data_IF_102954002446
#
_entry.id   IF_102954002446
#
_cell.length_a   1.000
_cell.length_b   1.000
_cell.length_c   1.000
_cell.angle_alpha   90.00
_cell.angle_beta   90.00
_cell.angle_gamma   90.00
#
_symmetry.space_group_name_H-M   'P 1'
#
loop_
_entity.id
_entity.type
_entity.pdbx_description
1 polymer ?
#
# COMPACT_ATOMS: atom_id res chain seq x y z
N UNK A 1 -47.31 2.10 -4.93
CA UNK A 1 -47.15 3.17 -5.57
C UNK A 1 -46.07 3.84 -4.84
N UNK A 2 -46.69 3.66 -3.53
CA UNK A 2 -45.66 4.55 -2.40
C UNK A 2 -44.72 3.35 -2.19
N UNK A 3 -44.51 1.95 -2.02
CA UNK A 3 -43.34 1.08 -2.16
C UNK A 3 -42.38 1.24 -3.71
N UNK A 4 -42.73 1.60 -4.24
CA UNK A 4 -41.93 1.41 -5.42
C UNK A 4 -41.16 2.81 -6.22
N UNK A 5 -41.51 4.01 -5.42
CA UNK A 5 -41.09 4.78 -5.27
C UNK A 5 -40.01 5.18 -3.98
N UNK A 6 -39.89 4.55 -2.82
CA UNK A 6 -39.12 4.20 -1.56
C UNK A 6 -37.90 3.72 -2.10
N UNK A 7 -38.60 2.26 -3.21
CA UNK A 7 -37.28 1.81 -3.95
C UNK A 7 -36.25 2.09 -4.64
N UNK A 8 -36.95 3.18 -5.57
CA UNK A 8 -36.17 3.99 -6.66
C UNK A 8 -35.19 4.62 -6.06
N UNK A 9 -35.77 5.56 -4.53
CA UNK A 9 -34.75 6.58 -4.36
C UNK A 9 -34.04 5.80 -3.14
N UNK A 10 -34.10 5.20 -2.90
CA UNK A 10 -33.09 4.03 -2.38
C UNK A 10 -32.14 3.73 -3.42
N UNK A 11 -32.03 3.15 -4.21
CA UNK A 11 -31.08 3.26 -5.54
C UNK A 11 -30.33 4.31 -5.93
N UNK A 12 -30.91 5.38 -6.24
CA UNK A 12 -30.57 6.52 -7.05
C UNK A 12 -29.89 7.01 -5.40
N UNK A 13 -30.06 6.78 -4.01
CA UNK A 13 -28.68 7.08 -3.23
C UNK A 13 -27.86 6.75 -3.12
N UNK A 14 -28.09 4.71 -3.49
CA UNK A 14 -26.65 3.82 -3.74
C UNK A 14 -26.41 4.41 -4.68
N UNK A 15 -26.65 4.82 -5.51
CA UNK A 15 -25.87 5.05 -7.24
C UNK A 15 -24.66 6.68 -6.93
N UNK A 16 -25.38 7.65 -5.87
CA UNK A 16 -24.72 8.37 -5.74
C UNK A 16 -23.75 8.49 -4.66
N UNK A 17 -23.88 8.06 -3.97
CA UNK A 17 -22.80 7.53 -2.87
C UNK A 17 -21.63 6.19 -3.48
N UNK A 18 -22.20 5.62 -4.27
CA UNK A 18 -21.27 5.06 -5.10
C UNK A 18 -20.38 5.59 -6.15
N UNK A 19 -21.10 6.81 -7.04
CA UNK A 19 -20.39 7.96 -7.82
C UNK A 19 -19.67 9.01 -6.90
N UNK A 20 -19.99 9.26 -5.78
CA UNK A 20 -19.10 10.32 -4.50
C UNK A 20 -18.09 9.38 -4.14
N UNK A 21 -17.94 8.17 -4.03
CA UNK A 21 -16.94 7.21 -3.32
C UNK A 21 -15.78 7.07 -4.58
N UNK A 22 -16.35 6.98 -6.25
CA UNK A 22 -15.67 6.88 -7.16
C UNK A 22 -14.69 7.74 -7.34
N UNK A 23 -15.34 9.29 -7.16
CA UNK A 23 -14.66 10.31 -7.44
C UNK A 23 -13.38 10.69 -6.54
N UNK A 24 -13.81 10.41 -5.49
CA UNK A 24 -13.01 10.81 -3.84
C UNK A 24 -12.05 9.73 -4.69
N UNK A 25 -12.06 8.45 -4.93
CA UNK A 25 -11.31 6.97 -5.23
C UNK A 25 -10.32 7.81 -6.42
N UNK A 26 -10.86 8.72 -7.56
CA UNK A 26 -10.29 9.05 -8.42
C UNK A 26 -9.19 10.08 -8.12
N UNK A 27 -9.95 10.95 -7.03
CA UNK A 27 -9.01 12.18 -6.49
C UNK A 27 -7.44 11.17 -5.28
N UNK A 28 -8.26 10.68 -4.69
CA UNK A 28 -6.99 9.95 -4.26
C UNK A 28 -6.00 8.84 -5.40
N UNK A 29 -6.24 8.74 -6.02
CA UNK A 29 -5.51 8.44 -6.90
C UNK A 29 -4.31 9.13 -7.83
N UNK A 30 -4.50 10.37 -7.71
CA UNK A 30 -3.86 11.37 -8.25
C UNK A 30 -2.91 11.77 -7.66
N UNK A 31 -3.19 11.88 -5.62
CA UNK A 31 -3.06 12.62 -4.77
C UNK A 31 -1.70 12.18 -3.89
N UNK A 32 -1.67 10.00 -3.15
CA UNK A 32 -1.35 9.72 -2.62
C UNK A 32 -0.93 8.32 -2.86
N UNK A 33 0.90 8.38 -2.64
CA UNK A 33 1.57 7.23 -2.86
C UNK A 33 0.47 6.60 -2.10
N UNK A 34 0.59 4.71 -2.49
CA UNK A 34 -0.34 4.26 -1.30
C UNK A 34 0.62 3.62 -0.28
N UNK A 35 1.99 3.63 -0.05
CA UNK A 35 2.19 3.88 1.29
C UNK A 35 1.94 4.76 2.24
N UNK A 36 1.67 5.76 1.93
CA UNK A 36 0.95 6.77 2.84
C UNK A 36 -0.53 6.49 3.25
N UNK A 37 -0.95 5.90 2.46
CA UNK A 37 -2.96 5.73 2.65
C UNK A 37 -2.70 4.19 3.53
N UNK A 38 -1.97 3.47 2.93
CA UNK A 38 -2.03 2.23 3.58
C UNK A 38 -0.56 1.48 4.17
N UNK A 39 0.08 2.17 5.25
CA UNK A 39 0.92 1.74 5.58
C UNK A 39 1.12 0.32 6.26
N UNK A 40 1.91 0.00 5.67
CA UNK A 40 2.65 -1.75 5.76
C UNK A 40 3.63 -2.04 7.09
N UNK A 41 3.44 -2.47 7.86
CA UNK A 41 4.47 -2.87 8.73
C UNK A 41 5.06 -4.19 8.57
N UNK A 42 5.84 -4.92 7.91
CA UNK A 42 6.31 -6.03 7.89
C UNK A 42 7.23 -6.69 9.02
N UNK A 43 7.62 -6.03 9.77
CA UNK A 43 8.84 -6.23 10.99
C UNK A 43 8.12 -6.37 12.19
N UNK A 44 7.07 -5.67 12.34
CA UNK A 44 6.78 -5.99 13.73
C UNK A 44 6.12 -7.96 13.73
N UNK A 45 6.18 -8.26 14.62
CA UNK A 45 5.87 -9.88 15.36
C UNK A 45 4.70 -10.21 14.33
N UNK A 46 3.90 -9.48 14.49
CA UNK A 46 2.35 -9.73 13.67
C UNK A 46 2.54 -8.57 12.68
N UNK A 47 2.52 -8.95 11.48
CA UNK A 47 2.41 -7.41 10.13
C UNK A 47 1.21 -6.97 10.19
N UNK A 48 1.63 -5.66 9.88
CA UNK A 48 0.16 -4.68 10.23
C UNK A 48 -0.09 -3.97 9.10
N UNK A 49 -1.39 -3.75 8.41
CA UNK A 49 -1.71 -2.55 7.26
C UNK A 49 -2.15 -1.58 8.27
N UNK A 50 -2.22 -0.06 7.91
CA UNK A 50 -3.07 0.73 8.93
C UNK A 50 -2.71 0.66 10.35
N UNK A 51 -1.95 -0.31 10.89
CA UNK A 51 -2.10 -0.60 12.16
C UNK A 51 -2.94 -1.52 12.59
N UNK A 52 -3.47 -2.17 12.32
CA UNK A 52 -4.35 -3.51 12.30
C UNK A 52 -3.94 -4.59 11.80
N UNK A 53 -3.74 -5.39 13.00
CA UNK A 53 -2.56 -6.79 13.13
C UNK A 53 -3.80 -8.20 11.97
N UNK A 54 -2.48 -8.52 11.00
CA UNK A 54 -3.16 -9.40 10.02
C UNK A 54 -1.69 -10.59 9.97
N UNK A 55 -2.44 -11.41 11.37
CA UNK A 55 -1.67 -12.62 11.69
C UNK A 55 -2.05 -13.16 13.32
N UNK A 56 -2.04 -14.65 13.30
CA UNK A 56 -1.90 -15.11 15.12
C UNK A 56 -0.56 -15.49 15.38
N UNK A 57 -0.24 -15.06 16.75
CA UNK A 57 0.82 -15.56 17.31
C UNK A 57 0.00 -15.83 19.09
N UNK A 58 0.74 -16.64 20.11
CA UNK A 58 0.25 -17.39 20.90
C UNK A 58 0.17 -15.95 21.65
N UNK A 59 1.42 -14.92 21.74
CA UNK A 59 1.30 -13.88 22.75
C UNK A 59 0.56 -12.58 21.74
N UNK A 60 -0.06 -12.58 20.60
CA UNK A 60 -0.89 -11.84 20.33
C UNK A 60 -1.57 -12.29 19.11
N UNK A 61 -3.11 -12.22 19.75
CA UNK A 61 -4.22 -12.82 18.41
C UNK A 61 -5.28 -11.50 18.42
N UNK A 62 -5.09 -10.97 17.21
CA UNK A 62 -6.01 -9.69 17.00
C UNK A 62 -7.50 -10.49 16.91
N UNK A 63 -8.24 -9.73 16.99
CA UNK A 63 -9.96 -10.10 16.96
C UNK A 63 -10.36 -9.80 15.42
N UNK A 64 -10.91 -11.11 15.33
CA UNK A 64 -11.80 -10.91 14.07
C UNK A 64 -12.08 -9.95 13.27
N UNK A 65 -13.01 -8.81 14.03
CA UNK A 65 -12.92 -7.60 13.57
C UNK A 65 -11.94 -6.64 12.92
N UNK A 66 -10.86 -6.51 13.62
CA UNK A 66 -9.63 -6.13 13.68
C UNK A 66 -9.03 -6.90 11.87
N UNK A 67 -8.66 -8.06 12.38
CA UNK A 67 -8.39 -9.08 10.67
C UNK A 67 -9.52 -8.63 9.52
N UNK A 68 -10.65 -8.37 9.47
CA UNK A 68 -11.41 -8.43 8.73
C UNK A 68 -11.37 -7.02 8.26
N UNK A 69 -11.58 -6.02 8.80
CA UNK A 69 -11.02 -4.38 8.77
C UNK A 69 -9.99 -4.54 8.03
N UNK A 70 -9.01 -5.01 8.15
CA UNK A 70 -7.68 -5.06 7.73
C UNK A 70 -7.64 -5.80 6.34
N UNK A 71 -8.25 -6.58 6.12
CA UNK A 71 -8.88 -7.81 5.03
C UNK A 71 -9.82 -6.59 3.78
N UNK A 72 -10.37 -5.68 4.49
CA UNK A 72 -11.29 -5.09 3.69
C UNK A 72 -10.41 -3.82 2.84
N UNK A 73 -9.47 -3.00 3.33
CA UNK A 73 -8.17 -2.74 3.37
C UNK A 73 -7.48 -3.03 2.57
N UNK A 74 -6.93 -3.89 2.88
CA UNK A 74 -6.23 -4.57 1.56
C UNK A 74 -7.00 -5.24 0.43
N UNK A 75 -7.91 -5.52 0.21
CA UNK A 75 -8.57 -5.64 -0.97
C UNK A 75 -8.98 -4.32 -1.88
N UNK A 76 -9.57 -2.87 -0.74
CA UNK A 76 -9.61 -1.92 -1.31
C UNK A 76 -8.17 -1.47 -2.18
N UNK A 77 -7.49 -1.32 -1.24
CA UNK A 77 -5.88 -1.67 -2.27
C UNK A 77 -5.66 -1.83 -3.66
N UNK A 78 -6.15 -3.51 -3.56
CA UNK A 78 -5.73 -4.47 -4.62
C UNK A 78 -6.75 -4.23 -5.76
N UNK A 79 -7.94 -3.44 -5.62
CA UNK A 79 -8.99 -2.77 -6.56
C UNK A 79 -8.62 -1.90 -7.23
N UNK A 80 -7.80 -1.03 -6.61
CA UNK A 80 -7.08 0.45 -6.25
C UNK A 80 -6.16 0.06 -7.80
N UNK A 81 -4.99 -0.78 -7.18
CA UNK A 81 -3.77 -1.06 -8.50
C UNK A 81 -4.63 -1.82 -9.77
N UNK A 82 -5.42 -3.17 -9.60
CA UNK A 82 -6.46 -3.49 -10.72
C UNK A 82 -6.58 -2.56 -11.49
N UNK A 83 -7.58 -1.60 -11.24
CA UNK A 83 -7.96 -0.91 -11.70
C UNK A 83 -7.53 0.25 -12.62
N UNK A 84 -6.07 0.12 -11.95
CA UNK A 84 -4.92 1.10 -12.81
C UNK A 84 -4.74 0.62 -13.99
N UNK A 85 -4.01 -1.41 -13.48
CA UNK A 85 -3.06 -1.78 -14.56
C UNK A 85 -4.11 -2.69 -15.37
N UNK A 86 -5.34 -2.81 -15.28
CA UNK A 86 -6.11 -3.81 -15.47
C UNK A 86 -5.62 -4.09 -17.54
N UNK A 87 -4.79 -3.38 -18.21
CA UNK A 87 -4.36 -3.63 -19.53
C UNK A 87 -3.40 -4.85 -19.64
N UNK A 88 -3.18 -4.58 -18.13
CA UNK A 88 -1.72 -5.99 -18.58
C UNK A 88 -1.83 -6.88 -17.29
N UNK A 89 -2.48 -6.65 -16.52
CA UNK A 89 -3.04 -7.88 -15.69
C UNK A 89 -3.67 -8.93 -16.03
N UNK A 90 -2.95 -10.28 -15.92
CA UNK A 90 -3.79 -11.17 -16.34
C UNK A 90 -3.88 -12.51 -15.02
N UNK A 91 -4.99 -12.23 -14.36
CA UNK A 91 -5.61 -12.90 -13.26
C UNK A 91 -6.80 -13.93 -13.49
N UNK A 92 -6.50 -14.86 -14.26
CA UNK A 92 -7.64 -16.07 -14.89
C UNK A 92 -8.55 -16.26 -13.40
N UNK A 93 -7.99 -16.25 -12.38
CA UNK A 93 -8.71 -17.16 -11.31
C UNK A 93 -9.44 -16.10 -10.64
N UNK A 94 -9.43 -14.80 -10.61
CA UNK A 94 -9.80 -14.17 -10.30
C UNK A 94 -10.59 -13.11 -10.65
N UNK A 95 -12.17 -13.13 -10.90
CA UNK A 95 -13.18 -12.22 -11.71
C UNK A 95 -13.48 -10.99 -11.08
N UNK A 96 -13.54 -10.91 -9.63
CA UNK A 96 -14.29 -9.53 -9.53
C UNK A 96 -13.57 -9.44 -8.08
N UNK A 97 -13.67 -7.92 -7.66
CA UNK A 97 -13.29 -8.05 -5.99
C UNK A 97 -14.83 -7.36 -5.77
N UNK A 98 -15.49 -7.58 -4.85
CA UNK A 98 -16.59 -7.00 -4.02
C UNK A 98 -16.14 -6.53 -3.01
N UNK A 99 -15.97 -4.94 -2.89
CA UNK A 99 -15.81 -4.06 -1.43
C UNK A 99 -16.66 -4.06 -0.28
N UNK A 100 -16.79 -4.44 0.57
CA UNK A 100 -17.98 -4.29 1.62
C UNK A 100 -17.17 -3.99 3.04
N UNK A 101 -16.37 -3.23 3.31
CA UNK A 101 -15.69 -3.17 4.06
C UNK A 101 -14.71 -4.09 4.76
N UNK A 102 -15.27 -4.63 6.11
CA UNK A 102 -14.85 -6.10 7.11
C UNK A 102 -15.81 -7.03 6.43
N UNK A 103 -17.18 -6.85 5.60
CA UNK A 103 -17.24 -7.89 4.79
C UNK A 103 -17.19 -8.24 3.26
N UNK A 104 -15.60 -7.86 3.25
CA UNK A 104 -15.52 -8.35 1.90
C UNK A 104 -15.39 -9.72 1.34
N UNK A 105 -15.47 -9.78 -0.02
CA UNK A 105 -15.37 -10.78 -0.78
C UNK A 105 -14.69 -10.91 -2.07
N UNK A 106 -14.46 -12.21 -2.67
CA UNK A 106 -13.36 -12.32 -4.09
C UNK A 106 -14.66 -13.33 -4.89
N UNK A 107 -14.76 -13.02 -6.09
CA UNK A 107 -15.53 -13.61 -6.96
C UNK A 107 -14.17 -14.61 -7.85
N UNK A 108 -14.21 -15.72 -7.31
CA UNK A 108 -13.14 -16.35 -7.93
C UNK A 108 -13.96 -17.57 -9.26
N UNK A 109 -13.44 -17.93 -10.48
CA UNK A 109 -13.45 -18.55 -11.15
C UNK A 109 -12.99 -20.23 -11.35
N UNK A 110 -13.77 -20.91 -10.61
CA UNK A 110 -13.53 -22.63 -10.96
C UNK A 110 -13.75 -23.49 -11.84
N UNK A 111 -12.43 -23.99 -12.15
CA UNK A 111 -13.02 -24.80 -13.42
C UNK A 111 -11.87 -24.26 -14.60
N UNK A 112 -11.55 -25.60 -15.48
CA UNK A 112 -10.30 -25.57 -16.58
C UNK A 112 -10.77 -25.06 -17.99
N UNK A 113 -12.30 -25.14 -18.40
CA UNK A 113 -13.38 -24.44 -19.37
C UNK A 113 -13.84 -23.50 -19.44
N UNK A 114 -13.72 -22.95 -20.18
CA UNK A 114 -14.82 -21.29 -20.85
C UNK A 114 -15.83 -21.33 -20.32
N UNK A 115 -16.63 -21.57 -19.34
CA UNK A 115 -18.03 -21.84 -18.66
C UNK A 115 -17.48 -22.09 -17.09
N UNK A 116 -16.26 -21.74 -16.35
CA UNK A 116 -15.88 -21.84 -15.04
C UNK A 116 -16.66 -21.68 -13.72
N UNK A 117 -16.92 -21.92 -13.46
CA UNK A 117 -18.24 -21.72 -11.74
C UNK A 117 -17.95 -20.41 -11.41
N UNK A 118 -18.43 -19.50 -11.52
CA UNK A 118 -18.08 -18.52 -10.35
C UNK A 118 -18.36 -18.32 -8.84
N UNK A 119 -17.49 -18.57 -8.02
CA UNK A 119 -17.76 -18.75 -6.73
C UNK A 119 -17.03 -17.47 -6.05
N UNK A 120 -17.88 -17.01 -4.85
CA UNK A 120 -18.13 -15.68 -3.74
C UNK A 120 -17.10 -16.48 -2.51
N UNK A 121 -16.03 -16.45 -2.48
CA UNK A 121 -15.16 -16.25 -1.17
C UNK A 121 -15.09 -15.46 -0.29
N UNK A 122 -15.41 -15.43 0.88
CA UNK A 122 -16.06 -15.09 2.14
C UNK A 122 -14.39 -14.38 2.39
N UNK A 123 -14.01 -12.72 2.26
CA UNK A 123 -12.57 -12.57 2.51
C UNK A 123 -12.23 -11.52 3.78
N UNK A 124 -12.98 -12.64 5.34
CA UNK A 124 -13.51 -12.21 6.50
C UNK A 124 -13.75 -13.13 7.34
N UNK A 125 -13.41 -13.21 8.36
CA UNK A 125 -13.88 -14.11 9.50
C UNK A 125 -15.32 -14.09 9.75
N UNK A 126 -16.04 -15.33 9.38
CA UNK A 126 -17.22 -15.08 10.50
C UNK A 126 -17.37 -15.91 11.65
N UNK A 127 -17.90 -15.78 12.01
CA UNK A 127 -18.11 -16.16 14.05
C UNK A 127 -18.75 -17.45 13.74
N UNK A 128 -19.23 -17.96 12.28
CA UNK A 128 -19.90 -19.53 12.50
C UNK A 128 -18.37 -20.68 12.42
N UNK A 129 -18.53 -21.78 12.71
CA UNK A 129 -17.92 -22.94 12.81
C UNK A 129 -17.18 -23.24 11.55
N UNK A 130 -17.24 -22.78 10.03
CA UNK A 130 -16.82 -22.92 9.07
C UNK A 130 -16.12 -21.50 8.47
N UNK A 131 -16.08 -20.57 9.00
CA UNK A 131 -15.47 -19.65 8.31
C UNK A 131 -14.33 -20.06 7.99
N UNK A 132 -13.29 -20.88 8.06
CA UNK A 132 -12.27 -21.19 8.01
C UNK A 132 -12.26 -22.10 6.08
N UNK A 133 -13.53 -22.49 5.80
CA UNK A 133 -13.70 -23.19 4.44
C UNK A 133 -13.80 -21.88 3.93
N UNK A 134 -14.08 -20.73 3.86
CA UNK A 134 -14.30 -19.72 2.45
C UNK A 134 -13.01 -18.47 2.57
N UNK A 135 -12.48 -18.44 4.00
CA UNK A 135 -11.37 -17.09 4.16
C UNK A 135 -10.32 -17.93 3.97
N UNK A 136 -10.18 -19.39 4.02
CA UNK A 136 -8.54 -19.55 3.88
C UNK A 136 -8.20 -19.67 2.19
N UNK A 137 -9.21 -20.04 1.65
CA UNK A 137 -9.52 -19.98 0.05
C UNK A 137 -9.20 -18.39 -0.60
N UNK A 138 -10.29 -17.57 0.35
CA UNK A 138 -9.92 -15.93 -0.43
C UNK A 138 -8.42 -15.24 -0.19
N UNK A 139 -7.84 -16.10 0.62
CA UNK A 139 -6.57 -15.89 1.00
C UNK A 139 -5.69 -16.12 -0.44
N UNK A 140 -5.82 -17.32 -0.49
CA UNK A 140 -5.57 -18.23 -1.98
C UNK A 140 -5.78 -17.47 -2.87
N UNK A 141 -6.65 -17.07 -3.14
CA UNK A 141 -6.83 -16.02 -4.43
C UNK A 141 -6.51 -14.20 -4.23
N UNK A 142 -6.49 -14.01 -3.25
CA UNK A 142 -5.78 -12.80 -3.01
C UNK A 142 -4.89 -13.05 -2.91
N UNK A 143 -3.31 -13.92 -2.74
CA UNK A 143 -1.99 -14.56 -3.01
C UNK A 143 -2.19 -14.43 -4.37
N UNK A 144 -2.58 -14.93 -4.87
CA UNK A 144 -2.93 -15.16 -6.35
C UNK A 144 -2.84 -13.92 -7.50
N UNK A 145 -3.68 -13.26 -7.20
CA UNK A 145 -3.72 -11.58 -7.33
C UNK A 145 -2.69 -10.68 -7.46
N UNK A 146 -2.19 -11.24 -6.14
CA UNK A 146 -0.97 -10.42 -5.14
C UNK A 146 0.25 -10.65 -6.23
N UNK A 147 0.50 -11.88 -7.29
CA UNK A 147 1.26 -12.04 -7.30
C UNK A 147 1.09 -12.12 -9.21
N UNK A 148 0.31 -11.42 -9.92
CA UNK A 148 -0.17 -11.10 -11.21
C UNK A 148 -0.24 -9.76 -11.12
N UNK A 149 -0.26 -9.19 -9.85
CA UNK A 149 -0.10 -7.83 -10.25
C UNK A 149 1.36 -7.50 -10.01
N UNK A 150 2.43 -8.09 -9.41
CA UNK A 150 3.52 -8.06 -9.14
C UNK A 150 3.81 -8.09 -10.83
N UNK A 151 3.72 -9.44 -11.39
CA UNK A 151 4.24 -9.47 -12.96
C UNK A 151 3.64 -8.49 -13.57
N UNK A 152 2.44 -7.66 -13.67
CA UNK A 152 2.24 -6.69 -14.59
C UNK A 152 2.84 -5.36 -13.81
N UNK A 153 3.47 -5.13 -13.32
CA UNK A 153 3.86 -3.97 -12.62
C UNK A 153 5.54 -4.21 -13.04
N UNK A 154 6.25 -5.41 -12.83
CA UNK A 154 7.41 -5.50 -13.38
C UNK A 154 7.64 -5.35 -14.70
N UNK A 155 6.49 -5.93 -15.77
CA UNK A 155 6.80 -5.52 -17.23
C UNK A 155 6.16 -3.83 -17.35
N UNK A 156 5.88 -3.14 -16.74
CA UNK A 156 5.19 -1.44 -16.83
C UNK A 156 6.77 -1.15 -16.27
N UNK A 157 7.71 -1.59 -14.93
CA UNK A 157 8.73 -0.92 -14.74
C UNK A 157 10.41 -1.16 -15.92
N UNK A 158 10.25 -2.73 -16.21
CA UNK A 158 10.73 -2.58 -17.34
C UNK A 158 10.69 -1.78 -18.39
N UNK A 159 9.47 -1.77 -19.14
CA UNK A 159 9.71 -0.02 -20.20
C UNK A 159 9.42 0.96 -19.29
N UNK A 160 9.37 1.34 -18.25
CA UNK A 160 9.99 2.78 -17.24
C UNK A 160 11.41 2.73 -17.67
N UNK A 161 11.99 1.84 -17.51
CA UNK A 161 13.37 1.82 -17.40
C UNK A 161 14.00 2.11 -18.78
N UNK A 162 13.24 1.28 -19.34
CA UNK A 162 13.87 1.51 -21.18
C UNK A 162 13.37 2.97 -21.75
N UNK A 163 12.26 3.79 -21.33
CA UNK A 163 12.02 4.89 -21.80
C UNK A 163 12.82 6.09 -20.90
N UNK A 164 13.21 5.81 -20.07
CA UNK A 164 14.05 7.04 -19.21
C UNK A 164 15.00 6.54 -19.22
N UNK A 165 15.97 5.87 -20.31
CA UNK A 165 17.37 5.35 -20.54
C UNK A 165 17.69 5.61 -22.15
N UNK A 166 16.42 5.69 -22.79
CA UNK A 166 16.25 6.41 -24.05
C UNK A 166 16.51 8.19 -23.97
N UNK A 167 15.93 8.55 -23.30
CA UNK A 167 15.65 10.01 -22.69
C UNK A 167 16.89 10.36 -22.30
N UNK A 168 17.74 9.81 -21.20
CA UNK A 168 18.39 10.05 -20.70
C UNK A 168 20.04 10.21 -22.07
N UNK A 169 19.56 9.19 -22.91
CA UNK A 169 20.71 9.16 -24.06
C UNK A 169 20.63 10.70 -24.64
N UNK A 170 18.68 10.98 -25.10
CA UNK A 170 18.72 12.16 -25.87
C UNK A 170 18.87 13.66 -25.21
N UNK A 171 18.93 13.78 -23.54
CA UNK A 171 18.96 15.26 -23.10
C UNK A 171 20.46 15.07 -22.44
N UNK A 172 21.98 14.61 -23.22
CA UNK A 172 23.09 15.10 -23.08
C UNK A 172 23.30 16.17 -23.22
N UNK A 173 22.96 16.89 -23.95
CA UNK A 173 22.74 18.25 -24.40
C UNK A 173 22.64 19.18 -23.55
N UNK A 174 21.00 19.03 -22.58
CA UNK A 174 20.50 20.05 -21.43
C UNK A 174 20.97 19.69 -20.17
N UNK A 175 21.54 20.47 -19.75
CA UNK A 175 22.27 19.97 -18.28
C UNK A 175 21.18 19.47 -17.07
N UNK A 176 20.05 19.65 -17.08
CA UNK A 176 19.08 19.77 -16.04
C UNK A 176 17.99 18.47 -16.20
N UNK A 177 17.74 18.26 -17.35
CA UNK A 177 16.76 17.36 -17.78
C UNK A 177 17.41 15.84 -17.33
N UNK A 178 18.38 15.66 -17.90
CA UNK A 178 19.14 14.17 -17.83
C UNK A 178 19.32 13.32 -16.21
N UNK A 179 19.27 14.34 -15.54
CA UNK A 179 19.01 14.22 -13.61
C UNK A 179 18.22 12.98 -13.29
N UNK A 180 16.52 13.44 -14.07
CA UNK A 180 15.91 13.00 -12.87
C UNK A 180 15.19 11.53 -14.13
N UNK A 181 15.71 11.62 -15.56
CA UNK A 181 15.61 10.28 -16.19
C UNK A 181 16.82 8.83 -15.35
N UNK A 182 17.84 9.95 -15.20
CA UNK A 182 18.88 8.62 -14.68
C UNK A 182 18.68 8.10 -13.39
N UNK A 183 18.00 8.81 -12.57
CA UNK A 183 17.37 8.72 -11.27
C UNK A 183 16.22 7.57 -11.44
N UNK A 184 15.58 8.13 -12.05
CA UNK A 184 14.34 7.27 -12.28
C UNK A 184 14.03 5.81 -12.92
N UNK A 185 15.25 5.65 -14.02
CA UNK A 185 16.04 4.49 -14.29
C UNK A 185 16.50 3.74 -13.16
N UNK A 186 17.26 4.42 -12.23
CA UNK A 186 18.17 3.77 -11.13
C UNK A 186 17.06 2.67 -9.74
N UNK A 187 16.39 3.84 -9.71
CA UNK A 187 15.14 3.37 -8.81
C UNK A 187 13.87 2.03 -9.51
N UNK A 188 13.82 2.42 -11.00
CA UNK A 188 13.28 1.09 -11.54
C UNK A 188 13.52 -0.26 -11.59
N UNK A 189 15.02 0.37 -11.88
CA UNK A 189 16.09 -1.34 -11.71
C UNK A 189 15.84 -1.92 -10.14
N UNK A 190 16.53 -1.17 -9.40
CA UNK A 190 16.32 -1.64 -7.64
C UNK A 190 15.13 -2.28 -7.69
N UNK A 191 13.76 -1.61 -7.65
CA UNK A 191 12.41 -2.14 -7.77
C UNK A 191 12.25 -3.35 -8.33
N UNK A 192 12.95 -3.61 -9.68
CA UNK A 192 12.99 -4.76 -10.94
C UNK A 192 13.68 -5.64 -10.00
N UNK A 193 14.80 -5.25 -9.06
CA UNK A 193 15.68 -6.64 -8.33
C UNK A 193 15.04 -7.33 -7.18
N UNK A 194 14.33 -6.11 -6.68
CA UNK A 194 13.81 -7.05 -5.24
C UNK A 194 12.28 -7.56 -5.37
N UNK A 195 11.80 -7.14 -7.04
CA UNK A 195 10.53 -8.24 -7.42
C UNK A 195 10.70 -9.06 -7.85
N UNK A 196 11.96 -9.57 -8.11
CA UNK A 196 13.21 -10.95 -8.60
C UNK A 196 13.20 -11.89 -7.27
N UNK A 197 13.47 -11.14 -6.22
CA UNK A 197 13.38 -11.89 -5.12
C UNK A 197 12.01 -12.46 -3.98
N UNK A 198 11.06 -11.41 -4.40
CA UNK A 198 9.56 -11.78 -4.31
C UNK A 198 9.40 -13.42 -4.12
N UNK A 199 8.70 -13.95 -3.61
CA UNK A 199 8.25 -15.59 -3.35
C UNK A 199 6.96 -15.07 -4.21
N UNK A 200 6.84 -16.84 -5.09
CA UNK A 200 6.03 -16.94 -6.04
C UNK A 200 4.87 -17.78 -4.79
N UNK A 201 3.60 -17.99 -5.63
CA UNK A 201 2.44 -18.03 -5.23
C UNK A 201 2.46 -20.00 -5.70
N UNK A 202 2.48 -20.82 -4.99
CA UNK A 202 2.38 -22.26 -5.32
C UNK A 202 0.96 -22.60 -4.53
N UNK A 203 0.23 -23.39 -5.18
CA UNK A 203 -0.77 -23.76 -4.35
C UNK A 203 -1.53 -22.99 -3.55
N UNK A 204 -1.49 -23.57 -2.45
CA UNK A 204 -2.09 -22.41 -1.06
C UNK A 204 -0.59 -21.88 -0.13
N UNK A 205 0.27 -21.89 -0.87
CA UNK A 205 1.69 -21.22 -0.20
C UNK A 205 2.40 -20.49 -0.68
N UNK A 206 2.81 -19.26 0.31
CA UNK A 206 3.62 -17.86 -0.36
C UNK A 206 4.85 -18.43 0.39
N UNK A 207 6.02 -18.46 -0.33
CA UNK A 207 7.05 -18.51 0.27
C UNK A 207 7.46 -19.63 0.89
N UNK A 208 6.45 -21.14 0.73
CA UNK A 208 7.21 -21.87 1.25
C UNK A 208 5.73 -22.31 2.93
N UNK A 209 5.28 -21.41 3.11
CA UNK A 209 4.21 -20.80 3.92
C UNK A 209 2.80 -21.17 3.66
N UNK A 210 2.21 -21.60 4.45
CA UNK A 210 0.32 -22.04 3.56
C UNK A 210 -0.59 -20.13 4.50
N UNK A 211 -0.87 -19.98 3.47
CA UNK A 211 -1.98 -18.89 3.34
C UNK A 211 -3.42 -19.36 3.81
N UNK A 212 -3.64 -20.89 3.93
CA UNK A 212 -4.62 -21.05 4.20
C UNK A 212 -5.24 -21.20 6.02
N UNK A 213 -6.46 -19.72 5.98
CA UNK A 213 -6.44 -20.33 7.09
C UNK A 213 -7.27 -21.41 7.78
N UNK A 214 -7.25 -21.50 9.27
CA UNK A 214 -7.49 -22.77 10.20
C UNK A 214 -6.96 -23.97 9.37
N UNK A 215 -6.14 -24.26 8.73
CA UNK A 215 -5.37 -25.33 7.98
C UNK A 215 -4.10 -25.44 8.34
N UNK A 216 -3.61 -24.38 8.38
CA UNK A 216 -2.14 -24.07 8.54
C UNK A 216 -2.41 -23.68 10.32
N UNK A 217 -0.97 -24.02 11.04
CA UNK A 217 -0.67 -23.25 12.39
C UNK A 217 -0.58 -22.25 12.21
N UNK A 218 -0.71 -21.32 13.56
CA UNK A 218 -1.03 -19.71 13.66
C UNK A 218 0.33 -18.80 12.94
N UNK A 219 1.65 -20.18 13.34
CA UNK A 219 2.77 -18.66 12.90
C UNK A 219 2.84 -18.93 11.51
N UNK A 220 2.92 -20.45 11.00
CA UNK A 220 2.97 -20.95 9.11
C UNK A 220 1.79 -20.08 8.76
N UNK A 221 1.00 -19.38 8.94
CA UNK A 221 -0.35 -18.75 8.93
C UNK A 221 0.33 -17.49 9.08
N UNK A 222 0.78 -16.54 9.90
CA UNK A 222 1.41 -15.64 10.19
C UNK A 222 2.46 -14.98 8.94
N UNK A 223 3.31 -16.13 8.88
CA UNK A 223 3.90 -16.11 7.90
C UNK A 223 3.90 -16.01 6.39
N UNK A 224 3.05 -16.63 5.88
CA UNK A 224 2.36 -16.81 4.82
C UNK A 224 1.93 -15.40 4.70
N UNK A 225 1.30 -14.68 5.52
CA UNK A 225 0.11 -13.43 4.95
C UNK A 225 1.90 -12.54 5.43
N UNK A 226 2.80 -12.64 5.92
CA UNK A 226 3.67 -11.33 5.98
C UNK A 226 4.26 -11.51 4.57
N UNK A 227 4.64 -12.84 4.07
CA UNK A 227 4.83 -12.95 2.67
C UNK A 227 4.01 -12.09 1.82
N UNK A 228 2.84 -12.53 1.46
CA UNK A 228 1.76 -11.53 0.91
C UNK A 228 1.81 -10.06 1.26
N UNK A 229 1.75 -9.59 2.65
CA UNK A 229 2.04 -8.22 2.59
C UNK A 229 3.05 -7.06 2.28
N UNK A 230 4.58 -8.41 2.17
CA UNK A 230 5.56 -7.73 1.05
C UNK A 230 5.38 -7.82 0.20
N UNK A 231 4.45 -8.94 -0.98
CA UNK A 231 4.30 -8.52 -2.22
C UNK A 231 3.35 -7.12 -2.30
N UNK A 232 2.58 -6.79 -1.73
CA UNK A 232 1.65 -5.56 -1.49
C UNK A 232 2.32 -4.58 -1.46
N UNK A 233 3.22 -4.44 -0.24
CA UNK A 233 4.16 -3.41 -0.31
C UNK A 233 4.99 -2.51 -1.19
N UNK A 234 5.49 -3.95 -2.47
CA UNK A 234 6.58 -3.68 -3.14
C UNK A 234 5.60 -3.45 -4.43
N UNK A 235 4.05 -3.75 -4.73
CA UNK A 235 3.51 -3.22 -5.78
C UNK A 235 3.14 -2.02 -5.34
N UNK A 236 2.91 -1.33 -4.24
CA UNK A 236 2.86 0.06 -3.70
C UNK A 236 3.55 0.68 -4.46
N UNK A 237 4.83 0.75 -4.26
CA UNK A 237 6.21 1.02 -4.68
C UNK A 237 6.52 1.35 -6.19
N UNK A 238 6.26 -0.22 -6.32
CA UNK A 238 6.44 -0.32 -8.16
C UNK A 238 5.08 1.14 -9.17
N UNK A 239 3.78 0.50 -8.31
CA UNK A 239 2.73 1.38 -8.66
C UNK A 239 3.08 2.89 -8.76
N UNK A 240 3.51 3.36 -7.66
CA UNK A 240 4.16 4.96 -7.27
C UNK A 240 4.70 5.07 -8.93
N UNK A 241 6.20 4.59 -8.98
CA UNK A 241 7.29 4.84 -9.54
C UNK A 241 6.24 4.89 -11.09
N UNK A 242 5.44 3.65 -11.26
CA UNK A 242 4.77 3.63 -12.94
C UNK A 242 3.93 4.91 -13.22
N UNK A 243 3.05 4.70 -12.21
CA UNK A 243 2.01 6.20 -12.78
C UNK A 243 2.57 7.57 -12.64
N UNK A 244 3.42 8.08 -11.24
CA UNK A 244 3.60 9.25 -10.89
C UNK A 244 5.39 9.51 -11.37
N UNK A 245 6.12 8.58 -11.95
CA UNK A 245 7.62 9.20 -11.74
C UNK A 245 8.17 9.07 -10.30
N UNK A 246 9.17 9.25 -10.16
CA UNK A 246 10.14 9.84 -8.87
C UNK A 246 9.42 10.96 -8.33
N UNK A 247 8.83 10.98 -7.31
CA UNK A 247 8.85 12.45 -6.27
C UNK A 247 9.56 13.47 -7.01
N UNK A 248 9.19 14.43 -6.91
CA UNK A 248 9.86 15.73 -7.45
C UNK A 248 10.89 15.88 -6.06
N UNK A 249 12.17 15.79 -6.02
CA UNK A 249 12.84 15.95 -5.05
C UNK A 249 12.97 17.22 -3.76
N UNK A 250 11.81 16.70 -3.03
CA UNK A 250 11.70 17.31 -2.10
C UNK A 250 13.36 18.33 -1.99
N UNK A 251 13.28 19.30 -2.30
CA UNK A 251 14.56 19.72 -1.94
C UNK A 251 14.12 20.46 0.12
N UNK A 252 15.38 20.01 0.48
CA UNK A 252 15.58 19.91 1.55
C UNK A 252 15.45 21.78 1.86
N UNK A 253 14.34 22.00 2.73
CA UNK A 253 14.00 23.40 2.62
C UNK A 253 15.70 23.92 3.27
N UNK A 254 15.91 25.01 2.72
CA UNK A 254 17.56 25.32 3.35
C UNK A 254 16.94 25.81 4.19
N UNK A 255 17.81 25.49 5.39
CA UNK A 255 18.10 25.44 6.53
C UNK A 255 17.99 27.30 6.98
N UNK A 256 16.56 27.79 7.25
CA UNK A 256 16.24 29.36 7.20
C UNK A 256 18.04 29.59 8.55
N UNK A 257 18.49 30.32 7.03
CA UNK A 257 20.29 30.77 7.44
C UNK A 257 20.00 31.66 8.93
N UNK A 258 20.61 31.21 10.25
CA UNK A 258 20.26 32.03 11.44
C UNK A 258 21.27 32.88 11.22
N UNK A 259 20.93 34.21 10.51
CA UNK A 259 21.55 35.36 9.89
C UNK A 259 21.02 35.98 10.64
N UNK A 260 20.44 37.41 11.99
CA UNK A 260 20.86 38.40 12.49
C UNK A 260 20.82 38.84 13.68
N UNK A 261 21.91 38.25 14.45
CA UNK A 261 22.35 38.69 15.40
C UNK A 261 23.65 39.70 15.41
N UNK A 262 24.13 40.36 15.19
CA UNK A 262 25.42 41.67 15.24
C UNK A 262 24.88 42.72 14.98
N UNK A 263 24.63 43.70 15.93
CA UNK A 263 25.45 44.90 16.05
C UNK A 263 24.39 45.66 17.41
N UNK A 264 25.09 45.62 18.58
CA UNK A 264 25.11 46.85 19.10
C UNK A 264 25.38 46.70 20.46
N UNK A 265 26.35 47.38 20.82
CA UNK A 265 27.22 47.95 22.05
C UNK A 265 28.87 48.31 22.02
N UNK A 266 29.00 49.56 21.62
CA UNK A 266 30.09 49.94 21.97
C UNK A 266 29.92 51.37 22.87
N UNK A 267 30.33 51.64 23.75
CA UNK A 267 30.30 53.11 24.58
C UNK A 267 31.20 53.07 25.63
N UNK A 268 31.89 53.82 26.59
CA UNK A 268 32.86 53.36 27.09
C UNK A 268 32.99 53.89 28.72
N UNK A 269 33.86 52.94 28.92
CA UNK A 269 34.50 53.61 30.77
C UNK A 269 34.44 54.79 30.87
N UNK A 270 34.09 55.06 32.15
CA UNK A 270 34.59 55.96 33.41
C UNK A 270 34.19 55.82 34.71
N UNK A 271 34.68 55.82 35.79
CA UNK A 271 34.14 56.00 37.20
C UNK A 271 34.49 55.27 38.23
N UNK A 272 35.90 56.33 38.92
CA UNK A 272 36.55 55.97 39.90
C UNK A 272 35.77 55.58 41.63
N UNK A 273 36.47 55.20 42.04
CA UNK A 273 36.74 54.49 43.66
C UNK A 273 35.22 55.61 44.43
N UNK A 274 35.08 54.37 45.88
CA UNK A 274 35.53 54.09 47.25
C UNK A 274 34.54 53.12 47.85
N UNK A 275 35.18 52.44 48.71
CA UNK A 275 35.60 52.51 50.03
C UNK A 275 33.97 52.38 50.81
N UNK A 276 34.40 51.52 51.82
CA UNK A 276 33.68 51.00 53.04
C UNK A 276 32.97 50.06 53.27
N UNK A 277 32.96 48.43 53.60
CA UNK A 277 32.92 48.50 55.14
C UNK A 277 31.83 48.74 56.28
N UNK A 278 31.28 47.99 56.23
CA UNK A 278 30.40 47.31 57.57
C UNK A 278 29.32 45.97 57.55
N UNK A 279 29.81 44.88 58.23
CA UNK A 279 29.57 44.81 59.48
C UNK A 279 27.67 44.60 59.14
N UNK A 280 27.27 43.16 59.76
CA UNK A 280 27.31 42.64 60.73
C UNK A 280 25.73 41.39 60.55
N UNK A 281 25.85 40.14 61.25
CA UNK A 281 25.09 38.85 61.26
C UNK A 281 23.99 38.37 60.59
#
# INVERSE_FOLDING_TARGET
LAAQWLAVEDRDRVAEERSRLDAEAARMETLVAFDALFPIDIDAAVPTLCGLRLGRLPSSQPAPPETNAACGLLLTAASILRRRHEGKLRCPNVRSLVLAGEASQIEVVSGKSTGGKVEKVDFHIKTSFFSWRTFGPAWVAFATLCEALVRALRSKLEEKASEAAADAVATTEDRGAGSDAAATRETALKLLDEGKQLPRVDGDKVGGFSVRYGDAPDHTWTSGVREVLRMVKWCFRADALVVFGLPPAVVPAKPLDAAHSQNDAAAPMAGERNQSAYGEQ
#
